data_IF_656460374174
#
_entry.id   IF_656460374174
#
_cell.length_a   1.000
_cell.length_b   1.000
_cell.length_c   1.000
_cell.angle_alpha   90.00
_cell.angle_beta   90.00
_cell.angle_gamma   90.00
#
_symmetry.space_group_name_H-M   'P 1'
#
loop_
_entity.id
_entity.type
_entity.pdbx_description
1 polymer ?
#
# COMPACT_ATOMS: atom_id res chain seq x y z
N UNK A 1 -5.63 13.45 36.68
CA UNK A 1 -6.35 14.46 36.19
C UNK A 1 -5.38 15.17 36.19
N UNK A 2 -5.34 15.85 34.37
CA UNK A 2 -3.98 17.09 34.47
C UNK A 2 -5.56 18.59 34.78
N UNK A 3 -3.85 18.96 35.43
CA UNK A 3 -4.24 20.56 35.71
C UNK A 3 -4.47 21.47 34.51
N UNK A 4 -5.53 22.18 34.28
CA UNK A 4 -5.97 22.81 32.72
C UNK A 4 -4.40 23.71 32.29
N UNK A 5 -3.47 23.98 32.90
CA UNK A 5 -2.40 24.93 32.67
C UNK A 5 -1.31 23.91 31.91
N UNK A 6 -1.42 22.70 32.31
CA UNK A 6 -0.46 21.76 31.85
C UNK A 6 -1.38 21.39 30.96
N UNK A 7 -2.42 21.17 30.31
CA UNK A 7 -3.11 20.57 29.47
C UNK A 7 -3.03 21.41 27.96
N UNK A 8 -3.43 23.34 28.69
CA UNK A 8 -2.71 24.09 27.32
C UNK A 8 -1.57 24.22 27.42
N UNK A 9 -0.70 24.01 27.96
CA UNK A 9 1.03 24.07 27.79
C UNK A 9 1.48 22.77 26.42
N UNK A 10 0.47 21.12 27.28
CA UNK A 10 1.31 20.35 26.21
C UNK A 10 -0.04 20.68 24.60
N UNK A 11 -0.57 21.41 24.43
CA UNK A 11 -1.52 21.16 23.61
C UNK A 11 -0.61 22.45 22.11
N UNK A 12 -0.01 23.57 22.85
CA UNK A 12 1.10 23.99 22.25
C UNK A 12 1.62 23.65 21.14
N UNK A 13 2.11 22.27 21.74
CA UNK A 13 3.42 22.02 21.35
C UNK A 13 2.88 20.32 20.75
N UNK A 14 1.57 20.14 20.57
CA UNK A 14 1.15 18.71 20.66
C UNK A 14 1.09 19.02 19.14
N UNK A 15 0.73 17.35 18.25
CA UNK A 15 0.11 17.03 17.05
C UNK A 15 -1.67 16.31 17.51
N UNK A 16 -2.44 16.80 16.54
CA UNK A 16 -4.17 15.97 16.86
C UNK A 16 -3.63 15.11 15.63
N UNK A 17 -3.61 13.70 16.02
CA UNK A 17 -3.93 12.95 14.91
C UNK A 17 -5.19 11.96 15.31
N UNK A 18 -6.06 11.76 14.34
CA UNK A 18 -7.53 11.06 14.49
C UNK A 18 -6.72 10.10 13.45
N UNK A 19 -7.23 8.42 14.37
CA UNK A 19 -7.12 7.21 14.34
C UNK A 19 -8.20 6.57 14.07
N UNK A 20 -8.83 5.58 12.97
CA UNK A 20 -9.82 4.84 12.52
C UNK A 20 -9.17 3.35 13.20
N UNK A 21 -9.68 2.26 13.91
CA UNK A 21 -9.45 1.39 14.28
C UNK A 21 -10.51 0.41 14.06
N UNK A 22 -10.63 -0.85 13.50
CA UNK A 22 -11.63 -2.21 13.63
C UNK A 22 -12.19 -2.38 15.05
N UNK A 23 -12.92 -3.45 15.32
CA UNK A 23 -13.22 -4.14 16.08
C UNK A 23 -12.61 -4.70 17.31
N UNK A 24 -11.03 -4.79 16.82
CA UNK A 24 -9.92 -5.24 16.90
C UNK A 24 -9.34 -4.45 18.09
N UNK A 25 -9.36 -3.28 17.72
CA UNK A 25 -8.25 -2.08 17.68
C UNK A 25 -6.97 -2.05 16.62
N UNK A 26 -7.11 -2.39 15.95
CA UNK A 26 -6.07 -2.57 14.86
C UNK A 26 -6.48 -1.26 13.94
N UNK A 27 -4.97 -0.39 13.89
CA UNK A 27 -5.56 0.78 13.14
C UNK A 27 -6.04 0.46 11.46
N UNK A 28 -7.01 1.48 11.00
CA UNK A 28 -7.06 1.05 9.61
C UNK A 28 -7.25 1.98 8.46
N UNK A 29 -7.35 3.40 9.29
CA UNK A 29 -6.88 4.29 8.44
C UNK A 29 -7.72 5.86 9.46
N UNK A 30 -7.71 7.16 8.50
CA UNK A 30 -8.16 8.30 8.64
C UNK A 30 -9.74 8.38 7.69
N UNK A 31 -10.65 7.25 7.25
CA UNK A 31 -11.51 7.71 6.61
C UNK A 31 -11.51 8.85 5.49
N UNK A 32 -12.65 9.32 5.30
CA UNK A 32 -12.12 10.93 4.58
C UNK A 32 -12.14 12.37 5.00
N UNK A 33 -11.32 11.99 6.25
CA UNK A 33 -10.88 13.55 7.52
C UNK A 33 -9.43 13.71 6.59
N UNK A 34 -8.65 13.29 6.02
CA UNK A 34 -7.57 13.99 5.19
C UNK A 34 -7.55 12.52 3.96
N UNK A 35 -7.00 13.29 2.89
CA UNK A 35 -6.64 12.60 1.56
C UNK A 35 -5.41 12.14 1.64
N UNK A 36 -4.57 12.80 2.11
CA UNK A 36 -2.72 12.70 2.71
C UNK A 36 -3.04 11.70 3.69
N UNK A 37 -2.18 10.11 3.18
CA UNK A 37 -2.06 9.39 4.39
C UNK A 37 -0.95 10.15 5.18
N UNK A 38 -1.16 9.78 6.67
CA UNK A 38 -0.40 10.09 7.62
C UNK A 38 1.02 9.40 7.69
N UNK A 39 1.76 9.86 8.30
CA UNK A 39 3.12 9.13 8.10
C UNK A 39 3.10 8.14 8.91
N UNK A 40 2.08 7.71 9.94
CA UNK A 40 2.28 6.53 10.30
C UNK A 40 1.41 5.45 8.89
N UNK A 41 0.28 5.54 8.37
CA UNK A 41 0.20 4.76 7.55
C UNK A 41 1.11 4.48 6.29
N UNK A 42 2.16 5.79 6.19
CA UNK A 42 3.19 5.53 4.89
C UNK A 42 3.96 4.04 5.77
N UNK A 43 4.36 4.37 6.97
CA UNK A 43 5.17 3.24 7.52
C UNK A 43 4.53 1.75 7.10
N UNK A 44 3.47 1.87 7.97
CA UNK A 44 2.14 0.60 7.17
C UNK A 44 2.49 0.12 5.95
N UNK A 45 1.64 1.14 5.29
CA UNK A 45 2.02 0.96 3.69
C UNK A 45 3.65 0.32 2.99
N UNK A 46 4.58 0.80 3.83
CA UNK A 46 6.11 0.42 3.49
C UNK A 46 6.24 -0.96 4.22
N UNK A 47 5.52 -1.40 5.09
CA UNK A 47 5.68 -2.59 5.75
C UNK A 47 5.27 -3.88 5.32
N UNK A 48 3.81 -3.70 4.89
CA UNK A 48 3.01 -4.22 4.36
C UNK A 48 3.48 -4.74 2.40
N UNK A 49 3.69 -3.46 1.63
CA UNK A 49 3.94 -3.46 0.42
C UNK A 49 5.39 -3.36 -0.35
N UNK A 50 6.16 -3.29 1.00
CA UNK A 50 8.26 -3.32 0.88
C UNK A 50 8.05 -2.75 -0.37
N UNK A 51 7.90 -2.29 -1.65
CA UNK A 51 7.71 -2.34 -3.26
C UNK A 51 6.80 -1.81 -3.58
N UNK A 52 7.07 -1.31 -4.81
CA UNK A 52 5.42 -1.16 -5.93
C UNK A 52 4.86 -1.91 -5.98
N UNK A 53 3.63 -2.03 -5.82
CA UNK A 53 2.74 -2.88 -6.27
C UNK A 53 1.99 -3.83 -7.85
N UNK A 54 2.74 -3.34 -8.34
CA UNK A 54 2.51 -3.34 -9.81
C UNK A 54 3.20 -4.69 -10.32
N UNK A 55 3.06 -5.52 -10.87
CA UNK A 55 3.69 -6.90 -10.77
C UNK A 55 4.81 -6.81 -11.59
N UNK A 56 6.08 -7.26 -11.48
CA UNK A 56 6.94 -7.57 -12.04
C UNK A 56 8.18 -5.55 -11.73
N UNK A 57 7.47 -5.08 -11.37
CA UNK A 57 8.32 -3.73 -11.12
C UNK A 57 9.39 -4.01 -10.00
N UNK A 58 8.95 -4.54 -8.93
CA UNK A 58 10.16 -4.41 -7.86
C UNK A 58 10.80 -2.96 -7.19
N UNK A 59 10.06 -2.41 -7.59
CA UNK A 59 10.88 -0.48 -7.09
C UNK A 59 10.25 -0.36 -5.71
N UNK A 60 11.55 0.19 -4.99
CA UNK A 60 11.56 0.14 -3.54
C UNK A 60 11.86 1.77 -3.20
N UNK A 61 12.51 2.55 -4.25
CA UNK A 61 12.69 4.30 -4.17
C UNK A 61 11.28 4.65 -5.08
N UNK A 62 11.23 5.95 -4.61
CA UNK A 62 10.47 6.97 -5.17
C UNK A 62 8.97 6.06 -5.29
N UNK A 63 8.60 5.31 -4.44
CA UNK A 63 7.54 5.02 -4.42
C UNK A 63 6.25 6.36 -3.45
N UNK A 64 5.49 6.07 -3.75
CA UNK A 64 3.99 6.82 -3.23
C UNK A 64 2.60 5.83 -2.90
N UNK A 65 2.22 6.57 -1.90
CA UNK A 65 0.92 6.11 -1.62
C UNK A 65 -0.63 6.22 -3.36
N UNK A 66 -1.00 5.26 -3.38
CA UNK A 66 -1.58 5.77 -4.37
C UNK A 66 -3.54 5.07 -3.78
N UNK A 67 -4.37 5.88 -3.92
CA UNK A 67 -5.89 5.28 -3.54
C UNK A 67 -6.43 3.94 -4.88
N UNK A 68 -6.55 3.11 -4.21
CA UNK A 68 -7.36 1.73 -5.06
C UNK A 68 -9.04 2.50 -5.84
N UNK A 69 -9.61 2.96 -4.98
CA UNK A 69 -10.42 3.51 -5.01
C UNK A 69 -10.32 5.13 -5.28
N UNK A 70 -10.29 5.83 -5.97
CA UNK A 70 -10.03 7.69 -5.95
C UNK A 70 -10.50 8.23 -4.74
N UNK A 71 -9.65 9.05 -4.54
CA UNK A 71 -10.24 10.61 -3.41
C UNK A 71 -11.46 10.86 -4.44
N UNK A 72 -11.23 11.59 -5.30
CA UNK A 72 -12.42 12.53 -6.04
C UNK A 72 -13.85 11.66 -6.03
N UNK A 73 -13.92 10.02 -6.32
CA UNK A 73 -15.03 9.12 -6.47
C UNK A 73 -15.37 8.83 -4.90
N UNK A 74 -14.87 9.14 -4.01
CA UNK A 74 -15.35 8.95 -2.48
C UNK A 74 -14.45 7.86 -1.51
N UNK A 75 -13.55 7.47 -2.70
CA UNK A 75 -12.56 6.87 -1.90
C UNK A 75 -11.90 7.01 -0.83
N UNK A 76 -12.03 6.24 0.71
CA UNK A 76 -11.16 6.69 2.14
C UNK A 76 -9.54 6.27 2.16
N UNK A 77 -9.09 7.39 2.76
CA UNK A 77 -7.91 7.11 2.98
C UNK A 77 -7.31 6.09 3.88
N UNK A 78 -8.21 4.77 3.51
CA UNK A 78 -8.06 3.68 4.75
C UNK A 78 -6.56 3.02 4.07
N UNK A 79 -5.94 2.05 5.04
CA UNK A 79 -4.66 1.17 4.67
C UNK A 79 -5.35 0.05 3.40
N UNK A 80 -6.47 -0.35 3.71
CA UNK A 80 -6.90 -1.48 2.50
C UNK A 80 -7.22 -0.65 1.13
N UNK A 81 -7.88 0.54 1.29
CA UNK A 81 -7.74 1.04 -0.05
C UNK A 81 -6.51 1.98 -0.67
N UNK A 82 -5.47 1.56 -0.41
CA UNK A 82 -4.11 2.33 -0.43
C UNK A 82 -3.22 1.25 -0.58
N UNK A 83 -2.15 1.40 -1.83
CA UNK A 83 -1.12 0.67 -2.21
C UNK A 83 0.50 1.50 -2.21
N UNK A 84 1.51 1.08 -2.38
CA UNK A 84 2.29 1.63 -2.94
C UNK A 84 2.94 1.69 -4.50
N UNK A 85 3.11 2.41 -5.07
CA UNK A 85 3.35 2.47 -6.50
C UNK A 85 4.83 3.80 -6.73
N UNK A 86 5.57 3.20 -7.69
CA UNK A 86 6.38 3.92 -7.79
C UNK A 86 6.34 4.97 -8.66
N UNK A 87 6.53 6.39 -8.97
CA UNK A 87 6.24 7.00 -9.30
C UNK A 87 5.53 7.07 -11.37
N UNK A 88 6.66 6.30 -11.87
CA UNK A 88 5.98 5.66 -13.31
C UNK A 88 4.67 4.56 -13.39
N UNK A 89 4.43 3.94 -12.19
CA UNK A 89 3.18 3.53 -12.24
C UNK A 89 2.37 4.24 -11.89
N UNK A 90 2.44 4.80 -11.05
CA UNK A 90 1.36 6.08 -10.78
C UNK A 90 1.07 6.89 -11.69
N UNK A 91 2.03 7.37 -12.91
CA UNK A 91 1.38 8.24 -13.79
C UNK A 91 0.69 7.21 -14.85
N UNK A 92 0.73 5.81 -14.79
CA UNK A 92 0.60 4.88 -15.32
C UNK A 92 -1.21 5.15 -15.08
N UNK A 93 -1.14 5.11 -14.13
CA UNK A 93 -2.75 5.34 -13.60
C UNK A 93 -3.76 6.40 -13.74
N UNK A 94 -2.92 7.56 -13.63
CA UNK A 94 -3.53 8.68 -13.42
C UNK A 94 -3.08 9.28 -14.97
N UNK A 95 -2.27 8.83 -15.81
CA UNK A 95 -1.85 9.57 -17.04
C UNK A 95 -2.75 9.10 -18.26
N UNK A 96 -2.47 7.39 -18.17
CA UNK A 96 -2.53 6.30 -19.14
C UNK A 96 -3.70 5.28 -19.26
N UNK A 97 -4.28 5.74 -18.27
CA UNK A 97 -5.93 5.14 -18.04
C UNK A 97 -5.83 3.59 -17.99
N UNK A 98 -4.65 3.28 -17.25
CA UNK A 98 -4.62 2.38 -16.07
C UNK A 98 -5.43 1.89 -15.22
N UNK A 99 -5.81 0.88 -14.92
CA UNK A 99 -6.36 0.75 -13.32
C UNK A 99 -6.11 -0.36 -12.85
N UNK A 100 -6.19 0.01 -11.58
CA UNK A 100 -5.86 -0.42 -10.15
C UNK A 100 -6.97 -1.14 -9.50
N UNK A 101 -7.43 -2.52 -9.09
CA UNK A 101 -8.48 -2.90 -7.92
C UNK A 101 -7.70 -3.90 -7.17
N UNK A 102 -8.52 -3.97 -6.30
CA UNK A 102 -8.53 -5.43 -4.56
C UNK A 102 -9.57 -6.07 -4.66
N UNK A 103 -9.30 -7.72 -5.04
CA UNK A 103 -9.90 -8.10 -4.39
C UNK A 103 -10.46 -8.61 -3.31
N UNK A 104 -11.49 -9.25 -2.80
CA UNK A 104 -11.97 -10.07 -1.80
C UNK A 104 -10.80 -10.44 -0.79
N UNK A 105 -10.25 -11.05 -1.38
CA UNK A 105 -9.20 -12.13 -0.92
C UNK A 105 -7.54 -11.26 -0.31
N UNK A 106 -7.76 -9.82 -1.13
CA UNK A 106 -6.75 -8.96 -1.01
C UNK A 106 -5.52 -8.60 -2.04
N UNK A 107 -5.82 -9.73 -2.74
CA UNK A 107 -5.27 -9.84 -4.33
C UNK A 107 -5.19 -8.56 -4.94
N UNK A 108 -4.12 -7.52 -5.39
CA UNK A 108 -4.61 -6.24 -6.22
C UNK A 108 -4.19 -7.06 -7.59
N UNK A 109 -4.98 -6.68 -8.81
CA UNK A 109 -5.47 -6.98 -9.99
C UNK A 109 -5.19 -5.83 -10.56
N UNK A 110 -4.14 -5.77 -11.95
CA UNK A 110 -3.94 -4.50 -12.47
C UNK A 110 -4.92 -4.24 -14.17
N UNK A 111 -5.29 -3.47 -14.70
CA UNK A 111 -6.02 -4.19 -16.15
C UNK A 111 -5.12 -2.86 -16.72
N UNK A 112 -5.09 -3.05 -18.19
CA UNK A 112 -5.11 -1.98 -19.30
C UNK A 112 -6.03 -1.02 -19.61
N UNK A 113 -5.86 0.11 -20.41
CA UNK A 113 -6.62 1.24 -20.98
C UNK A 113 -7.80 0.18 -21.68
N UNK A 114 -7.78 -0.75 -21.99
CA UNK A 114 -8.95 -1.61 -23.04
C UNK A 114 -9.80 -2.61 -21.78
N UNK A 115 -9.43 -2.55 -20.34
CA UNK A 115 -10.13 -3.32 -19.19
C UNK A 115 -9.26 -4.90 -19.72
N UNK A 116 -8.32 -5.19 -20.34
CA UNK A 116 -7.78 -6.49 -20.26
C UNK A 116 -6.75 -6.12 -19.01
N UNK A 117 -6.98 -7.76 -18.19
CA UNK A 117 -6.16 -8.26 -16.97
C UNK A 117 -4.58 -8.14 -17.75
N UNK A 118 -3.67 -7.60 -16.56
CA UNK A 118 -2.53 -7.46 -16.58
C UNK A 118 -1.89 -8.48 -15.50
N UNK A 119 -1.29 -9.42 -16.05
CA UNK A 119 -0.96 -10.81 -14.99
C UNK A 119 0.56 -10.26 -14.68
N UNK A 120 1.30 -9.54 -15.56
CA UNK A 120 2.85 -9.23 -15.08
C UNK A 120 3.63 -10.27 -15.72
N UNK A 121 4.82 -10.10 -16.28
CA UNK A 121 6.17 -10.67 -16.92
C UNK A 121 6.10 -12.38 -16.36
N UNK A 122 5.59 -13.01 -16.97
CA UNK A 122 5.63 -14.79 -17.30
C UNK A 122 7.24 -14.66 -15.90
N UNK A 123 7.03 -15.69 -14.96
CA UNK A 123 7.89 -15.79 -13.96
C UNK A 123 9.11 -16.54 -15.01
N UNK A 124 10.59 -16.21 -14.76
CA UNK A 124 11.32 -16.96 -15.39
C UNK A 124 11.57 -18.51 -15.56
N UNK A 125 11.13 -19.28 -16.78
CA UNK A 125 11.57 -20.86 -16.78
C UNK A 125 12.10 -21.64 -15.28
N UNK A 126 11.72 -21.81 -14.33
CA UNK A 126 12.49 -22.36 -12.61
C UNK A 126 13.16 -23.52 -13.92
N UNK A 127 14.52 -23.53 -13.80
CA UNK A 127 15.14 -24.48 -14.81
C UNK A 127 16.09 -25.46 -13.38
N UNK A 128 14.86 -26.10 -12.97
CA UNK A 128 15.34 -27.26 -12.08
C UNK A 128 16.36 -27.73 -12.42
N UNK A 129 17.46 -27.48 -11.58
CA UNK A 129 18.48 -28.20 -11.66
C UNK A 129 18.12 -29.17 -10.12
N UNK A 130 18.02 -30.49 -10.16
CA UNK A 130 18.07 -30.90 -9.38
C UNK A 130 19.44 -31.07 -8.61
N UNK A 131 19.46 -30.24 -7.52
CA UNK A 131 20.38 -30.82 -6.42
C UNK A 131 21.25 -32.82 -6.66
N UNK A 132 22.65 -32.49 -6.81
CA UNK A 132 23.32 -33.38 -6.75
C UNK A 132 23.26 -34.50 -5.68
N UNK A 133 22.22 -35.70 -5.13
CA UNK A 133 22.03 -36.42 -3.98
C UNK A 133 23.34 -36.92 -3.26
N UNK A 134 23.38 -36.29 -2.02
CA UNK A 134 24.40 -36.52 -0.86
C UNK A 134 25.39 -37.40 -0.88
N UNK A 135 26.45 -38.01 -1.80
CA UNK A 135 26.68 -39.71 -1.81
C UNK A 135 26.43 -39.77 0.16
N UNK A 136 26.30 -40.51 0.11
CA UNK A 136 26.50 -41.21 1.79
C UNK A 136 28.01 -41.31 1.65
N UNK A 137 28.60 -40.85 2.92
CA UNK A 137 29.49 -41.12 3.11
C UNK A 137 29.71 -42.68 3.94
N UNK A 138 30.18 -43.48 3.55
CA UNK A 138 30.43 -44.95 4.23
C UNK A 138 31.36 -44.27 5.21
#
# INVERSE_FOLDING_TARGET
MIHADTAKRLLCSSRVQAMIEDGMGQPVGVGRMAREPSAWMLRQLRYRDSECRFPGCGARRFTQAHHIEWWERGGRTDLDNLLLVCTFHHKLVHEFGWTVSRAREGTVRWSHPDGTRYRGPAPPAETFEPRPALAAVG
#
